data_IF_336497385282
#
_entry.id   IF_336497385282
#
_cell.length_a   1.000
_cell.length_b   1.000
_cell.length_c   1.000
_cell.angle_alpha   90.00
_cell.angle_beta   90.00
_cell.angle_gamma   90.00
#
_symmetry.space_group_name_H-M   'P 1'
#
loop_
_entity.id
_entity.type
_entity.pdbx_description
1 polymer ?
#
# COMPACT_ATOMS: atom_id res chain seq x y z
N UNK A 1 0.40 16.72 -4.51
CA UNK A 1 1.43 16.09 -3.53
C UNK A 1 0.97 14.87 -2.56
N UNK A 2 1.45 13.85 -2.57
CA UNK A 2 1.27 12.84 -2.20
C UNK A 2 1.44 12.07 -0.58
N UNK A 3 1.09 11.86 0.39
CA UNK A 3 1.52 11.46 1.79
C UNK A 3 3.17 10.49 1.60
N UNK A 4 2.77 9.39 0.58
CA UNK A 4 3.77 8.49 0.71
C UNK A 4 5.09 8.95 -0.09
N UNK A 5 4.32 9.54 -1.01
CA UNK A 5 5.70 10.29 -2.20
C UNK A 5 6.54 11.15 -1.46
N UNK A 6 6.41 11.98 -0.56
CA UNK A 6 6.46 13.31 0.60
C UNK A 6 7.55 12.74 1.82
N UNK A 7 6.22 11.66 2.34
CA UNK A 7 6.79 11.50 3.87
C UNK A 7 7.71 10.32 3.86
N UNK A 8 7.71 8.98 2.91
CA UNK A 8 8.16 7.88 2.58
C UNK A 8 9.39 8.01 1.73
N UNK A 9 9.12 7.79 0.76
CA UNK A 9 10.24 7.76 -0.32
C UNK A 9 11.07 9.24 -0.33
N UNK A 10 11.00 10.04 -0.52
CA UNK A 10 11.55 11.21 -0.61
C UNK A 10 12.74 11.37 0.63
N UNK A 11 12.16 10.69 1.28
CA UNK A 11 12.63 10.68 2.92
C UNK A 11 13.65 9.67 3.38
N UNK A 12 13.09 8.06 2.47
CA UNK A 12 14.20 6.77 2.65
C UNK A 12 15.07 6.89 1.36
N UNK A 13 15.99 7.51 0.87
CA UNK A 13 16.73 7.39 0.15
C UNK A 13 17.30 5.90 -0.14
N UNK A 14 17.43 5.03 -1.44
CA UNK A 14 18.61 4.12 -1.53
C UNK A 14 17.74 2.90 -1.82
N UNK A 15 18.27 1.77 -2.23
CA UNK A 15 17.64 0.34 -2.65
C UNK A 15 16.83 -0.89 -1.84
N UNK A 16 17.35 -0.21 -0.36
CA UNK A 16 16.75 -1.34 0.91
C UNK A 16 15.14 -0.86 1.11
N UNK A 17 14.63 -0.36 0.38
CA UNK A 17 13.14 -0.08 -0.12
C UNK A 17 12.87 -0.88 -1.47
N UNK A 18 11.67 -1.36 -1.31
CA UNK A 18 11.00 -2.54 -2.89
C UNK A 18 9.80 -1.42 -2.99
N UNK A 19 9.44 -0.91 -3.76
CA UNK A 19 8.17 -0.26 -3.93
C UNK A 19 7.21 -1.46 -4.58
N UNK A 20 5.77 -1.76 -4.81
CA UNK A 20 4.67 -2.14 -5.55
C UNK A 20 3.30 -1.92 -5.42
N UNK A 21 3.33 -1.07 -6.66
CA UNK A 21 1.93 -0.31 -7.00
C UNK A 21 1.28 -1.00 -7.79
N UNK A 22 -0.48 -1.42 -7.06
CA UNK A 22 -1.26 -2.02 -8.25
C UNK A 22 -2.56 -1.12 -8.46
N UNK A 23 -2.77 -0.74 -9.66
CA UNK A 23 -3.86 0.23 -9.82
C UNK A 23 -4.98 -0.87 -10.18
N UNK A 24 -5.98 -0.08 -9.93
CA UNK A 24 -7.02 -0.83 -10.06
C UNK A 24 -8.44 -0.05 -9.96
N UNK A 25 -9.22 -0.17 -11.11
CA UNK A 25 -11.03 0.39 -10.96
C UNK A 25 -11.71 0.59 -9.58
N UNK A 26 -12.12 1.55 -9.62
CA UNK A 26 -12.61 1.91 -8.51
C UNK A 26 -14.32 2.56 -8.67
N UNK A 27 -14.28 3.37 -9.22
CA UNK A 27 -15.81 3.48 -10.13
C UNK A 27 -15.98 2.31 -10.92
N UNK A 28 -16.98 1.70 -11.43
CA UNK A 28 -17.16 1.08 -12.51
C UNK A 28 -16.95 1.69 -13.62
N UNK A 29 -16.85 2.44 -14.03
CA UNK A 29 -16.59 3.72 -14.99
C UNK A 29 -14.86 4.02 -15.19
N UNK A 30 -14.35 3.52 -14.41
CA UNK A 30 -12.46 3.53 -14.30
C UNK A 30 -12.34 2.92 -15.17
N UNK A 31 -11.57 3.04 -16.81
CA UNK A 31 -11.48 2.23 -17.36
C UNK A 31 -9.39 2.22 -17.71
N UNK A 32 -8.85 1.39 -18.38
CA UNK A 32 -7.02 2.22 -18.60
C UNK A 32 -6.88 3.06 -19.36
N UNK A 33 -7.96 4.41 -20.02
CA UNK A 33 -7.62 5.44 -19.38
C UNK A 33 -7.45 6.35 -18.76
N UNK A 34 -7.53 5.84 -17.15
CA UNK A 34 -7.36 6.45 -16.03
C UNK A 34 -5.77 6.53 -15.39
N UNK A 35 -5.07 5.00 -15.78
CA UNK A 35 -4.13 5.18 -15.77
C UNK A 35 -2.85 5.66 -15.54
N UNK A 36 -2.78 6.14 -17.02
CA UNK A 36 -1.76 7.49 -17.11
C UNK A 36 -1.99 8.78 -16.76
N UNK A 37 -3.36 9.09 -15.41
CA UNK A 37 -3.25 9.60 -14.91
C UNK A 37 -2.29 9.76 -13.41
N UNK A 38 -2.51 8.47 -13.15
CA UNK A 38 -2.37 7.88 -11.64
C UNK A 38 -0.59 7.64 -11.68
N UNK A 39 -0.27 6.52 -12.49
CA UNK A 39 1.13 6.28 -12.71
C UNK A 39 2.06 7.31 -12.52
N UNK A 40 2.13 8.56 -12.89
CA UNK A 40 2.88 9.33 -13.19
C UNK A 40 3.76 10.10 -11.69
N UNK A 41 2.97 9.14 -10.71
CA UNK A 41 3.46 9.67 -9.43
C UNK A 41 4.36 8.34 -8.72
N UNK A 42 5.04 7.63 -9.56
CA UNK A 42 5.89 7.28 -9.42
C UNK A 42 6.52 6.51 -10.56
N UNK A 43 6.25 7.72 -11.67
CA UNK A 43 7.60 7.07 -12.59
C UNK A 43 8.24 7.42 -12.82
N UNK A 44 8.73 8.43 -11.95
CA UNK A 44 10.43 8.52 -11.44
C UNK A 44 10.94 8.09 -10.49
N UNK A 45 10.37 7.08 -9.68
CA UNK A 45 10.88 6.05 -9.03
C UNK A 45 11.37 4.63 -9.22
N UNK A 46 12.77 5.10 -9.33
CA UNK A 46 13.55 3.38 -9.53
C UNK A 46 13.31 2.32 -9.28
N UNK A 47 12.79 2.58 -7.51
CA UNK A 47 12.39 1.18 -6.34
C UNK A 47 10.59 1.15 -6.44
N UNK A 48 9.93 1.66 -7.38
CA UNK A 48 8.68 1.03 -7.75
C UNK A 48 8.48 0.00 -9.33
N UNK A 49 7.94 -1.03 -8.90
CA UNK A 49 7.01 -1.59 -10.22
C UNK A 49 5.33 -1.45 -9.91
N UNK A 50 5.17 -0.81 -11.15
CA UNK A 50 3.38 -0.73 -11.03
C UNK A 50 2.90 -1.69 -12.30
N UNK A 51 1.70 -1.74 -11.68
CA UNK A 51 0.87 -2.93 -12.41
C UNK A 51 -0.70 -2.66 -12.27
N UNK A 52 -1.32 -3.08 -13.56
CA UNK A 52 -2.76 -2.99 -13.90
C UNK A 52 -3.46 -3.91 -13.38
N UNK A 53 -4.15 -3.97 -12.53
CA UNK A 53 -5.25 -4.86 -12.05
C UNK A 53 -6.96 -4.60 -12.88
N UNK A 54 -7.27 -4.62 -13.78
CA UNK A 54 -8.22 -4.56 -14.59
C UNK A 54 -9.92 -5.44 -13.80
N UNK A 55 -9.74 -6.29 -13.28
CA UNK A 55 -10.54 -6.97 -12.91
C UNK A 55 -10.81 -6.80 -11.13
N UNK A 56 -9.75 -6.16 -10.78
CA UNK A 56 -9.78 -5.64 -8.52
C UNK A 56 -9.41 -6.61 -7.80
N UNK A 57 -9.24 -8.11 -8.39
CA UNK A 57 -8.79 -9.25 -7.82
C UNK A 57 -7.75 -8.98 -6.62
N UNK A 58 -7.17 -8.74 -7.02
CA UNK A 58 -5.84 -8.38 -5.87
C UNK A 58 -6.33 -7.47 -4.80
N UNK A 59 -7.18 -6.15 -4.89
CA UNK A 59 -7.92 -5.48 -4.09
C UNK A 59 -8.81 -6.20 -3.37
N UNK A 60 -9.62 -7.23 -4.16
CA UNK A 60 -10.63 -8.28 -2.86
C UNK A 60 -9.25 -9.43 -1.94
N UNK A 61 -8.53 -9.60 -3.00
CA UNK A 61 -7.63 -10.40 -1.78
C UNK A 61 -7.03 -9.87 -0.67
N UNK A 62 -6.93 -8.80 -0.73
CA UNK A 62 -6.13 -8.19 0.52
C UNK A 62 -7.23 -8.03 0.88
N UNK A 63 -8.46 -7.03 1.14
CA UNK A 63 -9.71 -6.75 1.53
C UNK A 63 -9.85 -7.97 2.24
N UNK A 64 -9.88 -9.74 1.92
CA UNK A 64 -9.98 -10.35 2.63
C UNK A 64 -8.64 -11.19 3.84
N UNK A 65 -7.98 -10.69 3.37
CA UNK A 65 -6.20 -10.87 4.04
C UNK A 65 -6.44 -9.69 5.34
N UNK A 66 -6.96 -8.52 4.95
CA UNK A 66 -6.92 -7.53 6.21
C UNK A 66 -7.90 -7.65 6.83
N UNK A 67 -9.19 -8.51 6.81
CA UNK A 67 -10.74 -8.94 7.31
C UNK A 67 -11.15 -7.00 7.35
N UNK A 68 -11.03 -6.80 6.11
CA UNK A 68 -11.48 -5.34 5.61
C UNK A 68 -13.41 -5.40 5.44
N UNK A 69 -14.46 -5.23 5.72
CA UNK A 69 -16.06 -5.40 5.68
C UNK A 69 -15.95 -4.57 4.13
N UNK A 70 -15.42 -4.70 3.48
CA UNK A 70 -15.53 -3.82 1.88
C UNK A 70 -16.37 -5.04 1.16
N UNK A 71 -17.54 -4.36 0.74
CA UNK A 71 -17.92 -5.29 -0.77
C UNK A 71 -17.71 -4.88 -1.90
N UNK A 72 -16.59 -3.52 -1.79
CA UNK A 72 -15.38 -3.23 -3.31
C UNK A 72 -14.11 -4.11 -3.05
N UNK A 73 -13.57 -3.67 -3.96
CA UNK A 73 -12.20 -3.76 -3.72
C UNK A 73 -11.21 -3.15 -2.86
N UNK A 74 -10.47 -3.43 -1.88
CA UNK A 74 -9.63 -3.09 -1.46
C UNK A 74 -8.58 -1.35 -2.33
N UNK A 75 -8.94 -0.48 -1.75
CA UNK A 75 -8.23 0.97 -2.72
C UNK A 75 -8.06 1.34 -1.43
N UNK A 76 -6.74 2.26 -1.82
CA UNK A 76 -5.93 3.41 -1.18
C UNK A 76 -5.27 2.37 0.17
N UNK A 77 -4.69 1.48 0.24
CA UNK A 77 -4.42 0.85 1.19
C UNK A 77 -2.72 0.83 1.00
N UNK A 78 -1.76 0.60 2.15
CA UNK A 78 -0.57 0.80 2.02
C UNK A 78 0.18 -0.34 2.86
N UNK A 79 0.73 -1.34 2.38
CA UNK A 79 0.99 -2.59 3.22
C UNK A 79 2.68 -2.51 3.68
N UNK A 80 3.33 -2.92 4.45
CA UNK A 80 4.33 -2.79 4.85
C UNK A 80 4.54 -4.70 5.18
N UNK A 81 5.66 -4.87 4.10
CA UNK A 81 6.03 -6.47 4.15
C UNK A 81 7.41 -6.61 4.58
N UNK A 82 7.50 -7.94 5.66
CA UNK A 82 9.19 -7.95 6.08
C UNK A 82 10.01 -8.53 4.90
N UNK A 83 11.48 -8.60 5.00
CA UNK A 83 12.42 -8.51 3.85
C UNK A 83 12.28 -10.49 4.19
N UNK A 84 11.83 -10.77 2.71
CA UNK A 84 11.80 -12.48 2.47
C UNK A 84 10.46 -13.26 3.12
N UNK A 85 9.72 -12.40 3.47
CA UNK A 85 8.51 -12.77 3.08
C UNK A 85 7.62 -13.83 1.84
N UNK A 86 7.14 -14.87 2.44
CA UNK A 86 6.52 -15.73 0.49
C UNK A 86 5.86 -15.41 0.45
N UNK A 87 5.27 -15.11 -0.49
CA UNK A 87 4.24 -15.27 -1.23
C UNK A 87 3.38 -16.41 -2.03
N UNK A 88 2.03 -16.95 -1.65
CA UNK A 88 1.94 -18.13 -2.13
C UNK A 88 0.45 -17.60 -3.02
N UNK A 89 -0.72 -18.64 -2.58
CA UNK A 89 -2.23 -18.27 -3.25
C UNK A 89 -2.41 -17.42 -2.70
N UNK A 90 -2.58 -17.08 -1.56
CA UNK A 90 -3.02 -15.56 -0.54
C UNK A 90 -2.11 -14.93 -0.31
N UNK A 91 -2.45 -13.10 -0.93
CA UNK A 91 -1.07 -12.06 -0.22
C UNK A 91 -1.27 -12.53 1.19
N UNK A 92 -0.07 -12.73 2.01
CA UNK A 92 0.67 -13.32 3.30
C UNK A 92 0.05 -11.81 3.86
N UNK A 93 -0.42 -11.72 5.40
CA UNK A 93 -0.55 -10.65 6.14
C UNK A 93 1.26 -9.77 6.24
N UNK A 94 0.42 -8.09 6.42
CA UNK A 94 1.57 -7.31 6.15
C UNK A 94 1.87 -7.37 7.62
N UNK A 95 3.11 -7.06 7.30
CA UNK A 95 3.45 -6.99 9.02
C UNK A 95 3.42 -5.01 9.79
N UNK A 96 2.75 -4.24 8.77
CA UNK A 96 2.02 -2.74 9.13
C UNK A 96 1.43 -2.28 7.90
N UNK A 97 0.42 -1.94 8.19
CA UNK A 97 -0.71 -1.37 7.16
C UNK A 97 -1.75 0.11 7.66
N UNK A 98 -1.61 1.04 6.60
CA UNK A 98 -2.89 1.87 6.66
C UNK A 98 -3.40 1.92 5.78
N UNK A 99 -4.14 2.78 5.44
CA UNK A 99 -5.40 2.79 4.50
C UNK A 99 -6.14 4.24 4.54
N UNK A 100 -6.27 4.41 3.53
CA UNK A 100 -7.18 6.08 3.56
C UNK A 100 -8.53 5.68 2.74
N UNK A 101 -9.11 4.55 3.59
CA UNK A 101 -10.87 4.59 3.43
C UNK A 101 -11.39 5.10 4.56
N UNK A 102 -12.55 5.68 3.92
CA UNK A 102 -13.49 6.04 4.88
C UNK A 102 -14.53 4.97 5.20
N UNK A 103 -15.03 4.95 6.42
CA UNK A 103 -16.27 3.91 7.57
C UNK A 103 -16.75 5.03 8.27
N UNK A 104 -17.73 4.49 8.21
CA UNK A 104 -19.29 5.54 9.18
C UNK A 104 -18.83 5.58 10.41
N UNK A 105 -18.86 6.86 10.90
CA UNK A 105 -18.51 6.50 12.28
C UNK A 105 -19.52 5.81 13.20
N UNK A 106 -19.04 5.20 14.73
CA UNK A 106 -19.72 4.37 15.45
C UNK A 106 -20.16 3.00 15.40
N UNK A 107 -19.59 3.03 14.06
CA UNK A 107 -19.76 1.33 13.26
C UNK A 107 -18.26 0.51 13.60
N UNK A 108 -18.31 -1.03 13.79
CA UNK A 108 -17.49 -1.73 14.37
C UNK A 108 -16.46 -1.40 12.98
N UNK A 109 -16.01 -1.12 12.17
CA UNK A 109 -15.55 -1.07 11.44
C UNK A 109 -14.74 0.14 11.38
N UNK A 110 -15.26 1.03 12.15
CA UNK A 110 -14.74 2.58 12.46
C UNK A 110 -13.88 2.55 13.93
N UNK A 111 -14.55 1.73 14.78
CA UNK A 111 -13.78 1.32 15.97
C UNK A 111 -12.50 0.53 15.55
N UNK A 112 -12.77 -0.51 14.54
CA UNK A 112 -11.36 -1.93 14.65
C UNK A 112 -10.28 -0.71 13.33
N UNK A 113 -10.59 -0.13 11.99
CA UNK A 113 -9.75 0.34 11.41
C UNK A 113 -9.27 2.09 11.22
N UNK A 114 -10.30 3.09 11.83
CA UNK A 114 -10.27 4.36 12.43
C UNK A 114 -8.84 4.58 12.55
N UNK A 115 -7.91 3.86 13.54
CA UNK A 115 -6.71 3.93 13.71
C UNK A 115 -5.81 3.67 12.76
N UNK A 116 -6.03 3.54 11.98
CA UNK A 116 -5.04 2.73 10.90
C UNK A 116 -5.00 3.66 9.59
N UNK A 117 -5.92 4.81 9.59
CA UNK A 117 -5.99 6.19 8.78
C UNK A 117 -4.20 6.56 8.26
N UNK A 118 -3.79 6.24 6.86
CA UNK A 118 -2.95 6.91 6.81
C UNK A 118 -2.33 7.92 7.30
N UNK A 119 -1.30 8.08 8.50
CA UNK A 119 -0.23 8.69 8.85
C UNK A 119 0.80 8.51 7.81
N UNK A 120 1.81 9.51 7.67
CA UNK A 120 2.70 9.37 6.37
C UNK A 120 4.01 9.23 7.21
N UNK A 121 4.18 10.19 8.60
CA UNK A 121 5.17 10.41 9.41
C UNK A 121 5.21 8.99 10.17
N UNK A 122 4.57 8.21 10.92
CA UNK A 122 3.70 6.71 11.11
C UNK A 122 4.58 5.99 10.75
N UNK A 123 3.84 6.00 8.94
CA UNK A 123 4.15 5.19 7.88
C UNK A 123 5.92 4.82 8.25
N UNK A 124 6.56 6.19 7.67
CA UNK A 124 7.64 6.36 7.84
C UNK A 124 8.69 5.50 8.77
N UNK A 125 7.63 6.09 9.99
CA UNK A 125 9.07 5.28 10.99
C UNK A 125 9.20 3.57 11.44
N UNK A 126 7.66 2.96 10.54
CA UNK A 126 7.37 1.71 10.72
C UNK A 126 8.29 0.55 9.40
N UNK A 127 8.41 1.70 8.48
CA UNK A 127 9.72 1.46 6.98
C UNK A 127 10.81 1.78 7.63
N UNK A 128 11.29 2.53 8.51
CA UNK A 128 12.66 2.72 9.03
C UNK A 128 13.22 1.85 10.07
N UNK A 129 12.34 1.49 10.92
CA UNK A 129 12.55 0.65 12.02
C UNK A 129 12.75 -1.14 11.32
N UNK A 130 12.21 -1.27 9.97
CA UNK A 130 12.37 -2.32 9.72
C UNK A 130 13.46 -2.11 8.88
N UNK A 131 13.85 -1.43 7.72
CA UNK A 131 15.29 -0.93 7.54
C UNK A 131 16.22 -1.46 7.94
N UNK A 132 16.14 -1.04 9.78
CA UNK A 132 17.06 -1.18 10.52
C UNK A 132 17.38 -2.64 11.10
N UNK A 133 17.24 -3.70 10.64
CA UNK A 133 17.10 -5.03 11.57
C UNK A 133 17.34 -5.51 9.51
N UNK A 134 17.84 -4.58 8.62
CA UNK A 134 18.67 -5.62 7.56
C UNK A 134 20.06 -6.02 7.64
N UNK A 135 20.61 -6.23 7.24
CA UNK A 135 22.11 -6.81 7.69
C UNK A 135 22.76 -5.09 6.45
N UNK A 136 24.30 -5.28 6.98
CA UNK A 136 24.77 -4.07 6.27
C UNK A 136 25.00 -4.32 4.71
N UNK A 137 24.49 -3.78 3.79
CA UNK A 137 24.47 -3.92 2.37
C UNK A 137 26.63 -3.83 1.86
N UNK A 138 26.65 -5.41 1.74
CA UNK A 138 27.83 -5.64 1.12
C UNK A 138 28.33 -4.54 -0.19
N UNK A 139 29.43 -4.15 -0.30
CA UNK A 139 29.62 -3.37 -1.30
C UNK A 139 29.95 -4.41 -2.42
#
# INVERSE_FOLDING_TARGET
MTVIRDQVLAKIPGPRLRIYAVWLPIPRTDEDDKVPEATPILAAEARASQYWDPSGESGRRFARTLDLPLKTPAWDVYLLYAPKTRWEAAPPPPVFWMHQLSFMPFTEAWRRFGKKRLDGARFREEVEKLIATLPPQRK
#
